data_IF_518881322852
#
_entry.id   IF_518881322852
#
_cell.length_a   1.000
_cell.length_b   1.000
_cell.length_c   1.000
_cell.angle_alpha   90.00
_cell.angle_beta   90.00
_cell.angle_gamma   90.00
#
_symmetry.space_group_name_H-M   'P 1'
#
loop_
_entity.id
_entity.type
_entity.pdbx_description
1 polymer ?
#
# COMPACT_ATOMS: atom_id res chain seq x y z
N UNK A 1 5.82 8.09 7.71
CA UNK A 1 5.86 9.15 6.39
C UNK A 1 5.60 8.37 5.34
N UNK A 2 4.07 8.31 4.41
CA UNK A 2 3.30 7.48 3.52
C UNK A 2 4.65 7.48 2.17
N UNK A 3 5.55 8.74 1.90
CA UNK A 3 6.56 8.49 0.64
C UNK A 3 7.48 7.93 1.08
N UNK A 4 8.07 6.85 2.21
CA UNK A 4 8.75 6.08 1.94
C UNK A 4 8.47 4.57 1.70
N UNK A 5 6.91 4.40 2.52
CA UNK A 5 6.21 2.80 2.41
C UNK A 5 6.17 2.65 0.94
N UNK A 6 5.31 4.23 -0.10
CA UNK A 6 5.51 3.93 -1.45
C UNK A 6 6.64 3.49 -2.29
N UNK A 7 7.74 4.11 -2.31
CA UNK A 7 8.70 3.71 -2.46
C UNK A 7 9.36 2.18 -2.44
N UNK A 8 9.02 1.94 -1.11
CA UNK A 8 8.83 0.32 -0.80
C UNK A 8 8.40 -0.54 -1.90
N UNK A 9 6.86 0.13 -2.09
CA UNK A 9 5.94 -0.97 -2.47
C UNK A 9 6.35 -0.91 -4.08
N UNK A 10 6.62 0.59 -5.03
CA UNK A 10 7.18 0.31 -5.79
C UNK A 10 8.16 -0.66 -6.42
N UNK A 11 9.41 -0.80 -5.46
CA UNK A 11 10.49 -1.74 -5.61
C UNK A 11 9.40 -3.48 -5.65
N UNK A 12 8.67 -3.75 -4.71
CA UNK A 12 8.24 -4.61 -4.66
C UNK A 12 7.26 -5.07 -5.65
N UNK A 13 6.41 -3.98 -6.58
CA UNK A 13 5.96 -4.14 -7.76
C UNK A 13 7.24 -4.77 -8.98
N UNK A 14 8.23 -4.20 -9.35
CA UNK A 14 9.45 -4.38 -9.73
C UNK A 14 10.16 -6.08 -9.76
N UNK A 15 10.05 -6.15 -8.18
CA UNK A 15 10.42 -7.42 -8.08
C UNK A 15 9.49 -8.74 -8.08
N UNK A 16 8.45 -8.76 -8.17
CA UNK A 16 7.39 -9.39 -8.68
C UNK A 16 6.51 -9.45 -10.17
N UNK A 17 7.52 -8.41 -11.06
CA UNK A 17 7.27 -8.75 -12.45
C UNK A 17 6.12 -7.16 -13.16
N UNK A 18 6.10 -6.19 -12.06
CA UNK A 18 4.94 -5.28 -12.64
C UNK A 18 6.07 -4.43 -13.39
N UNK A 19 5.05 -4.37 -14.90
CA UNK A 19 5.74 -3.17 -16.01
C UNK A 19 5.11 -1.41 -15.85
N UNK A 20 5.52 -1.56 -14.67
CA UNK A 20 4.59 0.10 -14.57
C UNK A 20 5.89 0.77 -14.66
N UNK A 21 5.64 1.72 -15.59
CA UNK A 21 6.26 2.97 -15.91
C UNK A 21 7.32 3.65 -15.11
N UNK A 22 8.55 4.20 -14.64
CA UNK A 22 9.40 4.50 -13.76
C UNK A 22 8.70 5.80 -13.46
N UNK A 23 8.01 6.39 -14.88
CA UNK A 23 7.37 7.77 -14.57
C UNK A 23 6.21 7.78 -14.10
N UNK A 24 5.08 6.58 -14.19
CA UNK A 24 4.04 6.84 -13.84
C UNK A 24 4.48 6.34 -11.78
N UNK A 25 5.22 5.52 -11.89
CA UNK A 25 5.17 5.79 -10.47
C UNK A 25 5.44 6.47 -9.70
N UNK A 26 6.13 7.82 -9.77
CA UNK A 26 6.99 9.21 -9.32
C UNK A 26 5.80 9.84 -9.12
N UNK A 27 4.76 10.01 -10.62
CA UNK A 27 3.68 10.77 -10.80
C UNK A 27 2.37 10.41 -9.40
N UNK A 28 2.20 8.96 -9.45
CA UNK A 28 1.40 8.69 -8.05
C UNK A 28 2.39 8.80 -7.08
N UNK A 29 3.16 8.47 -6.52
CA UNK A 29 3.95 9.23 -4.93
C UNK A 29 3.67 10.63 -5.02
N UNK A 30 3.84 11.52 -6.14
CA UNK A 30 3.72 12.98 -5.81
C UNK A 30 2.32 12.99 -5.36
N UNK A 31 1.26 13.09 -6.41
CA UNK A 31 0.07 13.34 -6.19
C UNK A 31 -0.92 12.56 -4.82
N UNK A 32 -0.15 11.07 -4.54
CA UNK A 32 -0.66 11.42 -2.80
C UNK A 32 0.14 11.81 -2.05
N UNK A 33 0.89 12.25 -2.19
CA UNK A 33 1.89 13.24 -1.29
C UNK A 33 0.81 14.61 -0.94
N UNK A 34 0.60 15.19 -2.40
CA UNK A 34 0.19 16.46 -2.39
C UNK A 34 -1.68 16.52 -1.54
N UNK A 35 -2.11 15.74 -2.48
CA UNK A 35 -3.95 15.27 -2.05
C UNK A 35 -3.50 15.03 -0.82
N UNK A 36 -2.72 14.42 0.28
CA UNK A 36 -3.14 13.66 1.39
C UNK A 36 -4.17 12.66 1.74
N UNK A 37 -4.37 11.86 0.65
CA UNK A 37 -5.46 10.89 0.31
C UNK A 37 -5.73 9.30 1.59
N UNK A 38 -6.42 9.25 2.02
CA UNK A 38 -6.85 8.15 2.62
C UNK A 38 -6.47 6.94 1.89
N UNK A 39 -5.99 5.91 3.02
CA UNK A 39 -5.91 4.40 2.76
C UNK A 39 -6.53 3.88 0.81
N UNK A 40 -8.15 4.14 1.33
CA UNK A 40 -9.19 3.64 0.37
C UNK A 40 -8.90 4.15 -1.13
N UNK A 41 -8.55 5.74 -1.25
CA UNK A 41 -8.56 6.48 -2.13
C UNK A 41 -7.27 6.01 -2.80
N UNK A 42 -6.21 6.32 -2.07
CA UNK A 42 -4.79 5.59 -2.32
C UNK A 42 -4.37 4.53 -3.30
N UNK A 43 -5.08 3.75 -2.72
CA UNK A 43 -5.54 2.53 -3.36
C UNK A 43 -5.93 2.21 -4.47
N UNK A 44 -7.20 2.91 -5.11
CA UNK A 44 -7.86 3.52 -6.32
C UNK A 44 -6.80 3.88 -7.00
N UNK A 45 -6.51 4.66 -6.53
CA UNK A 45 -5.71 5.98 -7.44
C UNK A 45 -4.22 5.20 -8.51
N UNK A 46 -3.74 4.49 -7.28
CA UNK A 46 -2.14 3.64 -7.15
C UNK A 46 -3.06 2.13 -8.71
N UNK A 47 -4.07 1.95 -8.19
CA UNK A 47 -4.69 0.95 -9.01
C UNK A 47 -4.83 0.66 -11.02
N UNK A 48 -5.42 2.36 -10.62
CA UNK A 48 -6.32 2.97 -11.83
C UNK A 48 -4.35 3.20 -13.23
N UNK A 49 -3.58 4.10 -11.68
CA UNK A 49 -2.16 4.51 -12.70
C UNK A 49 -1.63 3.74 -12.95
N UNK A 50 -1.22 2.43 -12.02
CA UNK A 50 -0.40 1.31 -12.08
C UNK A 50 -0.37 0.37 -13.35
N UNK A 51 -1.69 -0.41 -13.23
CA UNK A 51 -2.42 -1.63 -14.00
C UNK A 51 -2.72 -1.52 -15.38
N UNK A 52 -2.16 -1.43 -16.30
CA UNK A 52 -1.98 -1.63 -17.47
C UNK A 52 -3.01 -2.84 -18.63
N UNK A 53 -2.65 -4.31 -17.62
CA UNK A 53 -3.00 -5.19 -18.13
C UNK A 53 -4.04 -6.32 -17.01
N UNK A 54 -5.15 -6.86 -17.57
CA UNK A 54 -5.58 -7.90 -16.94
C UNK A 54 -4.94 -8.23 -15.57
N UNK A 55 -4.06 -9.38 -15.90
CA UNK A 55 -3.03 -9.38 -15.08
C UNK A 55 -2.84 -8.84 -13.80
N UNK A 56 -2.17 -7.59 -13.59
CA UNK A 56 -2.03 -6.42 -12.79
C UNK A 56 -3.03 -6.03 -12.12
N UNK A 57 -4.35 -6.23 -12.72
CA UNK A 57 -5.45 -5.42 -12.28
C UNK A 57 -6.25 -6.59 -11.21
N UNK A 58 -6.25 -7.89 -11.73
CA UNK A 58 -6.46 -9.05 -11.04
C UNK A 58 -5.65 -9.31 -9.49
N UNK A 59 -4.43 -9.14 -9.88
CA UNK A 59 -3.32 -9.29 -8.64
C UNK A 59 -2.80 -8.06 -8.04
N UNK A 60 -3.33 -6.60 -7.88
CA UNK A 60 -2.79 -5.55 -7.68
C UNK A 60 -3.64 -5.45 -5.93
N UNK A 61 -5.04 -5.81 -5.88
CA UNK A 61 -5.16 -5.76 -4.51
C UNK A 61 -4.88 -6.50 -3.47
N UNK A 62 -4.17 -7.63 -3.74
CA UNK A 62 -3.57 -8.95 -3.21
C UNK A 62 -2.31 -8.23 -2.36
N UNK A 63 -1.60 -7.53 -4.09
CA UNK A 63 -0.52 -6.99 -3.64
C UNK A 63 0.02 -6.58 -2.59
N UNK A 64 -1.07 -5.06 -3.29
CA UNK A 64 -1.40 -4.01 -1.85
C UNK A 64 -1.60 -4.29 -0.27
N UNK A 65 -2.19 -5.44 -0.46
CA UNK A 65 -2.75 -5.83 1.05
C UNK A 65 -1.65 -6.61 1.31
N UNK A 66 -0.87 -7.31 0.81
CA UNK A 66 0.44 -7.88 1.46
C UNK A 66 1.45 -7.28 1.91
N UNK A 67 1.38 -6.17 1.24
CA UNK A 67 2.40 -4.97 1.61
C UNK A 67 2.12 -3.70 2.24
N UNK A 68 0.74 -3.57 2.42
CA UNK A 68 0.32 -2.43 3.24
C UNK A 68 -0.31 -2.90 4.66
N UNK A 69 -0.63 -4.59 4.24
CA UNK A 69 -1.81 -5.38 5.46
C UNK A 69 -0.93 -5.25 6.88
N UNK A 70 0.41 -5.85 6.52
CA UNK A 70 1.39 -6.20 7.90
C UNK A 70 1.62 -4.83 8.83
N UNK A 71 1.35 -3.35 8.21
CA UNK A 71 0.81 -2.41 8.79
C UNK A 71 -0.27 -2.12 9.85
N UNK A 72 -1.49 -2.46 9.45
CA UNK A 72 -2.84 -2.73 10.03
C UNK A 72 -3.01 -3.28 11.27
N UNK A 73 -2.26 -4.62 10.48
CA UNK A 73 -2.28 -5.22 11.73
C UNK A 73 -1.64 -5.21 13.17
N UNK A 74 -0.44 -4.65 13.01
CA UNK A 74 0.25 -4.02 13.71
C UNK A 74 -0.01 -2.41 14.51
N UNK A 75 -0.93 -1.97 13.95
CA UNK A 75 -1.85 -0.72 14.41
C UNK A 75 -2.88 -1.34 15.18
N UNK A 76 -3.27 -2.15 14.79
CA UNK A 76 -4.84 -2.34 15.52
C UNK A 76 -4.15 -3.95 17.07
N UNK A 77 -3.07 -4.27 16.49
CA UNK A 77 -2.62 -5.04 17.72
C UNK A 77 -2.07 -3.91 19.10
N UNK A 78 -1.62 -3.04 18.54
CA UNK A 78 -1.39 -1.78 19.78
C UNK A 78 -2.48 -1.05 20.47
N UNK A 79 -3.91 -1.06 19.93
CA UNK A 79 -4.86 -0.47 19.82
C UNK A 79 -6.13 -1.34 20.62
N UNK A 80 -5.39 -2.51 20.64
CA UNK A 80 -5.97 -4.20 21.74
C UNK A 80 -5.58 -3.68 23.04
N UNK A 81 -7.24 -3.20 24.05
CA UNK A 81 -6.30 -3.07 25.42
C UNK A 81 -5.90 -3.32 25.85
N UNK A 82 -4.69 -3.13 26.46
CA UNK A 82 -3.76 -4.14 27.20
C UNK A 82 -4.28 -5.11 28.44
N UNK A 83 -4.59 -6.32 28.22
CA UNK A 83 -5.33 -6.98 29.41
C UNK A 83 -4.84 -7.18 30.28
N UNK A 84 -5.02 -6.21 31.30
CA UNK A 84 -3.98 -6.45 32.75
C UNK A 84 -4.45 -7.52 33.32
N UNK A 85 -3.16 -7.98 34.04
CA UNK A 85 -3.30 -9.56 34.38
C UNK A 85 -4.75 -10.03 34.93
N UNK A 86 -4.84 -10.69 34.90
CA UNK A 86 -6.12 -11.50 35.90
C UNK A 86 -5.35 -12.62 37.01
N UNK A 87 -4.91 -11.76 38.24
CA UNK A 87 -4.46 -12.23 38.86
C UNK A 87 -5.76 -13.15 39.70
N UNK A 88 -5.53 -14.65 39.40
CA UNK A 88 -5.89 -15.08 40.50
C UNK A 88 -5.34 -16.30 41.10
#
# INVERSE_FOLDING_TARGET
>A
MIGKRLLGFMRFLREVGFKASHSHMINAMEAIQEVGLKRPDAKNALKVTLCSNEWEWSSFDRLFESYFGHVQAKKDLKELPQVHSFNG
#
